data_IF_686675715865
#
_entry.id   IF_686675715865
#
_cell.length_a   1.000
_cell.length_b   1.000
_cell.length_c   1.000
_cell.angle_alpha   90.00
_cell.angle_beta   90.00
_cell.angle_gamma   90.00
#
_symmetry.space_group_name_H-M   'P 1'
#
loop_
_entity.id
_entity.type
_entity.pdbx_description
1 polymer ?
#
# COMPACT_ATOMS: atom_id res chain seq x y z
N UNK A 1 7.20 -62.88 16.23
CA UNK A 1 6.92 -61.75 15.29
C UNK A 1 5.78 -60.93 16.33
N UNK A 2 6.00 -59.46 15.96
CA UNK A 2 5.56 -58.62 16.44
C UNK A 2 6.08 -56.90 15.85
N UNK A 3 6.05 -56.27 15.64
CA UNK A 3 6.63 -54.95 14.64
C UNK A 3 5.88 -53.94 15.07
N UNK A 4 6.45 -53.22 15.98
CA UNK A 4 6.25 -51.63 16.50
C UNK A 4 6.59 -50.38 15.66
N UNK A 5 6.29 -50.82 14.45
CA UNK A 5 5.89 -49.04 13.67
C UNK A 5 4.74 -48.12 14.49
N UNK A 6 4.81 -46.90 15.24
CA UNK A 6 5.35 -45.75 14.67
C UNK A 6 4.80 -45.02 15.02
N UNK A 7 5.14 -43.33 14.81
CA UNK A 7 4.70 -41.92 15.27
C UNK A 7 4.73 -41.34 16.24
N UNK A 8 5.56 -40.80 16.32
CA UNK A 8 6.10 -39.50 16.75
C UNK A 8 5.76 -38.31 16.43
N UNK A 9 5.63 -37.16 16.94
CA UNK A 9 5.21 -35.31 16.01
C UNK A 9 4.66 -35.82 14.81
N UNK A 10 3.42 -34.32 15.11
CA UNK A 10 4.23 -33.15 15.63
C UNK A 10 2.42 -32.28 15.91
N UNK A 11 2.10 -31.59 16.96
CA UNK A 11 0.92 -30.56 16.93
C UNK A 11 1.36 -29.16 16.00
N UNK A 12 1.13 -29.50 14.92
CA UNK A 12 1.05 -28.25 14.01
C UNK A 12 0.23 -27.22 14.76
N UNK A 13 1.10 -25.82 15.47
CA UNK A 13 0.03 -24.43 15.24
C UNK A 13 -0.62 -24.19 14.00
N UNK A 14 -0.96 -23.74 13.75
CA UNK A 14 -1.91 -22.83 12.70
C UNK A 14 -2.23 -21.77 13.66
N UNK A 15 -1.19 -20.93 13.92
CA UNK A 15 -1.00 -19.47 14.34
C UNK A 15 -0.79 -18.65 13.17
N UNK A 16 -1.87 -17.40 13.18
CA UNK A 16 -2.40 -16.89 11.74
C UNK A 16 -1.45 -16.25 11.12
N UNK A 17 -1.62 -16.06 10.00
CA UNK A 17 -0.46 -15.22 8.93
C UNK A 17 -1.85 -13.80 9.33
N UNK A 18 -1.59 -12.74 10.33
CA UNK A 18 -2.19 -11.89 10.23
C UNK A 18 -1.05 -10.59 10.81
N UNK A 19 0.09 -10.42 9.70
CA UNK A 19 0.80 -9.67 9.73
C UNK A 19 1.20 -8.83 8.17
N UNK A 20 1.24 -7.49 8.49
CA UNK A 20 2.30 -6.36 7.81
C UNK A 20 1.23 -6.01 6.52
N UNK A 21 0.16 -4.96 7.28
CA UNK A 21 -0.41 -4.49 6.02
C UNK A 21 0.20 -2.33 6.37
N UNK A 22 0.97 -2.47 7.87
CA UNK A 22 1.19 -0.99 8.08
C UNK A 22 2.17 -0.75 7.31
N UNK A 23 3.32 -1.50 7.22
CA UNK A 23 4.85 -1.17 6.22
C UNK A 23 4.07 -0.91 4.81
N UNK A 24 3.23 -2.02 4.09
CA UNK A 24 3.02 -1.97 2.74
C UNK A 24 2.21 -0.01 2.82
N UNK A 25 1.49 0.39 3.66
CA UNK A 25 0.65 1.43 3.54
C UNK A 25 1.97 2.19 4.07
N UNK A 26 2.60 2.52 4.45
CA UNK A 26 3.77 3.78 4.76
C UNK A 26 4.96 3.56 3.30
N UNK A 27 5.15 2.41 3.16
CA UNK A 27 6.06 2.44 1.81
C UNK A 27 5.27 2.78 0.54
N UNK A 28 3.85 3.16 0.55
CA UNK A 28 2.69 3.28 -0.38
C UNK A 28 2.82 5.28 -0.84
N UNK A 29 2.94 5.43 0.75
CA UNK A 29 2.70 6.97 0.58
C UNK A 29 3.86 7.61 0.43
N UNK A 30 5.46 7.10 1.01
CA UNK A 30 6.38 7.60 0.70
C UNK A 30 6.73 7.42 -0.88
N UNK A 31 6.34 6.70 -1.39
CA UNK A 31 6.33 6.24 -2.89
C UNK A 31 5.32 7.44 -3.95
N UNK A 32 4.61 7.73 -3.33
CA UNK A 32 3.42 8.87 -3.99
C UNK A 32 3.84 10.26 -3.73
N UNK A 33 4.46 10.59 -2.46
CA UNK A 33 5.20 11.67 -2.13
C UNK A 33 6.26 12.11 -2.71
N UNK A 34 6.85 11.20 -3.25
CA UNK A 34 8.36 11.06 -4.12
C UNK A 34 8.08 11.50 -5.66
N UNK A 35 6.58 10.76 -5.57
CA UNK A 35 6.46 11.08 -6.97
C UNK A 35 5.73 12.48 -7.32
N UNK A 36 4.79 12.59 -6.33
CA UNK A 36 4.39 14.60 -6.57
C UNK A 36 5.76 15.48 -6.72
N UNK A 37 6.44 15.24 -5.51
CA UNK A 37 7.86 16.12 -5.43
C UNK A 37 8.67 15.96 -6.74
N UNK A 38 8.59 15.01 -7.47
CA UNK A 38 9.37 15.01 -8.73
C UNK A 38 8.93 15.84 -9.81
N UNK A 39 7.17 16.07 -9.45
CA UNK A 39 6.24 16.45 -10.43
C UNK A 39 6.39 18.23 -9.86
N UNK A 40 7.10 18.72 -8.79
CA UNK A 40 6.76 19.56 -8.44
C UNK A 40 5.66 20.12 -7.42
N UNK A 41 5.32 18.81 -6.97
CA UNK A 41 4.07 19.29 -5.95
C UNK A 41 4.44 18.92 -4.58
N UNK A 42 4.33 20.09 -3.70
CA UNK A 42 4.99 19.91 -2.41
C UNK A 42 4.26 18.73 -1.33
N UNK A 43 5.23 17.98 -1.04
CA UNK A 43 4.85 16.60 -0.58
C UNK A 43 5.37 16.45 0.67
N UNK A 44 5.56 17.00 1.68
CA UNK A 44 6.71 17.18 3.01
C UNK A 44 6.79 15.97 3.86
N UNK A 45 6.02 15.85 5.08
CA UNK A 45 5.56 14.45 5.73
C UNK A 45 4.26 13.82 5.46
N UNK A 46 4.18 12.28 4.70
CA UNK A 46 3.44 12.07 3.75
C UNK A 46 2.63 11.15 5.61
N UNK A 47 1.17 11.66 5.45
CA UNK A 47 0.54 10.80 7.01
C UNK A 47 -0.02 9.36 6.73
N UNK A 48 -0.86 9.64 5.22
CA UNK A 48 -1.84 8.68 4.62
C UNK A 48 -1.74 8.49 3.42
N UNK A 49 -2.01 7.52 2.66
CA UNK A 49 -2.65 7.42 1.30
C UNK A 49 -3.49 6.15 1.16
N UNK A 50 -4.99 6.67 0.66
CA UNK A 50 -5.56 5.76 0.83
C UNK A 50 -6.41 5.67 -0.82
N UNK A 51 -6.22 4.17 -1.05
CA UNK A 51 -7.39 4.08 -2.31
C UNK A 51 -8.57 4.45 -2.57
N UNK A 52 -8.48 5.43 -3.70
CA UNK A 52 -10.24 5.63 -4.06
C UNK A 52 -10.96 4.91 -4.92
N UNK A 53 -11.55 3.66 -3.97
CA UNK A 53 -12.04 2.43 -4.77
C UNK A 53 -13.23 3.25 -5.99
N UNK A 54 -13.67 4.17 -5.85
CA UNK A 54 -14.91 4.73 -6.68
C UNK A 54 -14.19 5.46 -8.34
N UNK A 55 -12.90 5.68 -8.07
CA UNK A 55 -12.10 6.20 -9.25
C UNK A 55 -10.97 5.21 -10.06
N UNK A 56 -10.39 4.05 -9.13
CA UNK A 56 -9.63 2.97 -9.59
C UNK A 56 -10.13 2.13 -10.59
N UNK A 57 -9.68 1.62 -11.41
CA UNK A 57 -10.10 0.72 -12.47
C UNK A 57 -8.81 0.10 -12.49
N UNK A 58 -8.83 -1.40 -13.32
CA UNK A 58 -7.89 -2.08 -13.85
C UNK A 58 -6.49 -1.41 -14.26
N UNK A 59 -7.21 -0.20 -14.88
CA UNK A 59 -6.07 0.36 -15.79
C UNK A 59 -5.53 1.39 -15.35
N UNK A 60 -5.82 2.01 -14.51
CA UNK A 60 -5.95 3.37 -13.17
C UNK A 60 -6.18 2.97 -11.61
N UNK A 61 -5.49 3.64 -11.63
CA UNK A 61 -4.86 3.85 -9.80
C UNK A 61 -4.97 5.19 -9.15
N UNK A 62 -6.34 5.79 -8.50
CA UNK A 62 -6.74 6.41 -7.50
C UNK A 62 -6.38 6.32 -6.26
N UNK A 63 -5.48 7.62 -5.96
CA UNK A 63 -5.08 7.74 -4.21
C UNK A 63 -5.38 8.94 -4.16
N UNK A 64 -5.88 8.85 -2.50
CA UNK A 64 -6.31 10.43 -1.53
C UNK A 64 -4.35 10.18 -0.88
N UNK A 65 -3.94 11.06 -1.39
CA UNK A 65 -2.37 11.48 -0.26
C UNK A 65 -2.61 12.02 0.66
N UNK A 66 -2.66 12.29 1.69
CA UNK A 66 -2.35 13.24 3.05
C UNK A 66 -0.89 13.42 3.11
N UNK A 67 -0.49 14.71 2.98
CA UNK A 67 0.27 15.07 3.44
C UNK A 67 0.33 16.34 4.88
N UNK A 68 1.60 16.60 5.53
CA UNK A 68 1.29 17.53 6.50
C UNK A 68 0.90 18.72 6.13
N UNK A 69 0.96 19.26 5.01
CA UNK A 69 0.97 20.73 4.20
C UNK A 69 -0.49 20.71 3.83
N UNK A 70 -1.12 19.24 2.54
CA UNK A 70 -2.07 19.89 1.85
C UNK A 70 -2.66 17.91 1.26
N UNK A 71 -3.42 18.29 0.71
CA UNK A 71 -4.09 16.75 0.48
C UNK A 71 -4.12 16.67 -1.08
N UNK A 72 -3.65 15.95 -1.51
CA UNK A 72 -4.15 15.41 -2.89
C UNK A 72 -4.79 14.34 -3.41
N UNK A 73 -5.38 14.74 -4.23
CA UNK A 73 -5.58 12.96 -5.46
C UNK A 73 -4.94 13.07 -6.50
N UNK A 74 -4.64 11.55 -5.96
CA UNK A 74 -3.28 11.09 -7.10
C UNK A 74 -3.73 9.98 -8.27
N UNK A 75 -3.70 10.22 -9.56
CA UNK A 75 -4.55 9.10 -10.49
C UNK A 75 -3.05 8.67 -11.33
N UNK A 76 -2.71 7.35 -11.26
CA UNK A 76 -1.69 7.01 -11.92
C UNK A 76 -2.33 6.31 -13.10
N UNK A 77 -1.77 6.14 -14.45
CA UNK A 77 -1.96 5.93 -15.68
C UNK A 77 -0.66 5.11 -16.17
N UNK A 78 -0.71 3.64 -16.49
CA UNK A 78 0.65 3.48 -17.14
C UNK A 78 1.20 4.47 -18.12
N UNK A 79 2.30 4.39 -18.19
CA UNK A 79 3.24 4.91 -18.92
C UNK A 79 3.11 6.54 -19.01
N UNK A 80 2.39 7.31 -18.01
CA UNK A 80 1.52 8.62 -18.11
C UNK A 80 2.53 9.01 -16.82
N UNK A 81 2.51 10.32 -17.03
CA UNK A 81 2.82 11.43 -15.71
C UNK A 81 1.43 11.20 -14.58
N UNK A 82 1.89 10.81 -13.13
CA UNK A 82 0.54 11.04 -12.51
C UNK A 82 -0.24 12.52 -12.47
N UNK A 83 -1.52 12.18 -12.90
CA UNK A 83 -2.44 13.71 -12.92
C UNK A 83 -2.80 13.74 -11.29
N UNK A 84 -2.35 14.70 -10.59
CA UNK A 84 -2.28 15.32 -9.33
C UNK A 84 -2.95 16.48 -9.75
N UNK A 85 -4.80 16.27 -8.60
CA UNK A 85 -5.22 17.68 -8.32
C UNK A 85 -5.39 17.72 -6.52
N UNK A 86 -5.19 19.12 -6.61
CA UNK A 86 -4.68 19.33 -4.96
C UNK A 86 -6.24 19.30 -4.41
N UNK A 87 -6.60 18.99 -3.07
CA UNK A 87 -8.04 19.27 -2.66
C UNK A 87 -8.30 20.01 -1.56
N UNK A 88 -7.21 20.47 -0.83
CA UNK A 88 -6.65 21.24 0.08
C UNK A 88 -5.54 21.62 0.50
#
# INVERSE_FOLDING_TARGET
MTKFTGLAFAALFVGGLAGSTAQAEETLQDLLAVQLRSQGYACDKPLKAERDDKLSKPDNEAWTLTCSNATYRVTRVPDLAAKVEVLK
#
